data_IF_643703955616
#
_entry.id   IF_643703955616
#
_cell.length_a   1.000
_cell.length_b   1.000
_cell.length_c   1.000
_cell.angle_alpha   90.00
_cell.angle_beta   90.00
_cell.angle_gamma   90.00
#
_symmetry.space_group_name_H-M   'P 1'
#
loop_
_entity.id
_entity.type
_entity.pdbx_description
1 polymer ?
#
# COMPACT_ATOMS: atom_id res chain seq x y z
N UNK A 1 -9.29 -20.49 -10.70
CA UNK A 1 -10.23 -21.26 -9.18
C UNK A 1 -9.74 -22.01 -8.27
N UNK A 2 -9.85 -22.32 -7.18
CA UNK A 2 -9.60 -23.44 -6.54
C UNK A 2 -10.69 -23.98 -5.77
N UNK A 3 -11.23 -25.15 -4.87
CA UNK A 3 -12.77 -25.52 -4.34
C UNK A 3 -12.06 -25.82 -2.98
N UNK A 4 -13.00 -25.57 -1.97
CA UNK A 4 -12.82 -25.83 -0.39
C UNK A 4 -14.29 -26.32 -0.03
N UNK A 5 -14.42 -26.38 0.96
CA UNK A 5 -15.86 -26.86 1.62
C UNK A 5 -17.06 -26.45 1.39
N UNK A 6 -16.90 -25.52 1.19
CA UNK A 6 -17.69 -23.87 0.92
C UNK A 6 -17.98 -23.47 -1.15
N UNK A 7 -17.21 -24.03 -1.87
CA UNK A 7 -17.91 -24.49 -3.05
C UNK A 7 -16.27 -23.76 -3.47
N UNK A 8 -16.33 -23.85 -4.59
CA UNK A 8 -15.40 -22.59 -5.63
C UNK A 8 -15.10 -21.39 -5.26
N UNK A 9 -14.06 -21.24 -5.39
CA UNK A 9 -13.17 -19.70 -5.11
C UNK A 9 -12.65 -19.20 -6.27
N UNK A 10 -12.56 -18.45 -7.06
CA UNK A 10 -11.80 -17.34 -8.31
C UNK A 10 -10.91 -16.78 -7.94
N UNK A 11 -9.71 -16.56 -7.98
CA UNK A 11 -9.02 -15.77 -8.01
C UNK A 11 -8.37 -14.80 -9.34
N UNK A 12 -8.64 -14.01 -9.76
CA UNK A 12 -8.30 -12.87 -10.79
C UNK A 12 -7.46 -11.71 -10.28
N UNK A 13 -5.87 -12.17 -11.15
CA UNK A 13 -4.80 -11.05 -10.65
C UNK A 13 -4.68 -10.48 -11.70
N UNK A 14 -4.59 -9.32 -11.34
CA UNK A 14 -5.21 -8.13 -12.64
C UNK A 14 -3.29 -7.13 -12.57
N UNK A 15 -2.33 -7.10 -13.43
CA UNK A 15 -1.29 -6.98 -13.55
C UNK A 15 -1.50 -5.20 -13.58
N UNK A 16 -0.44 -4.24 -13.11
CA UNK A 16 -0.38 -3.01 -12.99
C UNK A 16 -0.30 -3.03 -14.83
N UNK A 17 -0.91 -2.07 -15.61
CA UNK A 17 -0.99 -2.05 -16.84
C UNK A 17 -0.69 -0.36 -16.93
N UNK A 18 -0.45 0.33 -17.98
CA UNK A 18 -0.78 1.88 -18.89
C UNK A 18 -1.78 1.79 -19.47
N UNK A 19 -1.94 2.48 -19.69
CA UNK A 19 -3.53 2.86 -20.43
C UNK A 19 -3.15 2.32 -22.13
N UNK A 20 -1.85 3.05 -22.96
CA UNK A 20 -1.26 2.47 -24.08
C UNK A 20 -1.32 1.01 -24.40
N UNK A 21 -0.65 0.08 -23.58
CA UNK A 21 -0.52 -1.44 -23.27
C UNK A 21 -1.99 -2.04 -23.24
N UNK A 22 -2.75 -1.33 -22.28
CA UNK A 22 -4.03 -2.20 -22.19
C UNK A 22 -5.22 -1.56 -23.14
N UNK A 23 -5.19 -0.45 -24.19
CA UNK A 23 -5.50 -0.23 -25.64
C UNK A 23 -5.13 -1.56 -26.53
N UNK A 24 -4.11 -1.95 -26.40
CA UNK A 24 -3.21 -2.88 -27.05
C UNK A 24 -3.66 -4.48 -27.09
N UNK A 25 -3.99 -4.34 -26.11
CA UNK A 25 -3.88 -6.19 -25.27
C UNK A 25 -5.72 -6.12 -25.54
N UNK A 26 -6.79 -5.00 -25.24
CA UNK A 26 -8.16 -5.34 -25.43
C UNK A 26 -8.75 -5.00 -26.93
N UNK A 27 -7.65 -4.41 -27.23
CA UNK A 27 -8.04 -3.94 -28.94
C UNK A 27 -9.39 -2.49 -28.94
N UNK A 28 -9.05 -1.91 -27.65
CA UNK A 28 -10.27 -0.33 -27.39
C UNK A 28 -9.59 1.00 -26.88
N UNK A 29 -9.64 1.66 -27.82
CA UNK A 29 -8.83 3.13 -28.12
C UNK A 29 -9.37 3.93 -27.16
N UNK A 30 -10.85 3.78 -26.60
CA UNK A 30 -11.29 4.62 -25.60
C UNK A 30 -10.96 4.71 -24.12
N UNK A 31 -9.69 3.67 -24.14
CA UNK A 31 -9.31 3.44 -22.71
C UNK A 31 -7.98 4.05 -22.21
N UNK A 32 -8.35 5.23 -21.36
CA UNK A 32 -7.52 6.55 -21.39
C UNK A 32 -7.24 6.99 -20.01
N UNK A 33 -7.67 6.39 -19.25
CA UNK A 33 -7.30 6.72 -17.61
C UNK A 33 -7.11 5.34 -16.77
N UNK A 34 -6.27 5.28 -16.05
CA UNK A 34 -6.17 3.92 -14.63
C UNK A 34 -7.51 2.94 -14.62
N UNK A 35 -8.47 3.75 -14.13
CA UNK A 35 -9.74 3.48 -14.12
C UNK A 35 -10.62 2.31 -14.98
N UNK A 36 -9.91 2.85 -16.82
CA UNK A 36 -10.92 2.20 -17.59
C UNK A 36 -9.89 0.71 -17.77
N UNK A 37 -8.71 0.96 -17.63
CA UNK A 37 -7.69 0.04 -17.49
C UNK A 37 -8.16 -1.51 -16.57
N UNK A 38 -8.29 -1.19 -15.78
CA UNK A 38 -8.81 -1.57 -14.79
C UNK A 38 -10.17 -2.44 -14.44
N UNK A 39 -11.68 -1.53 -15.31
CA UNK A 39 -12.55 -2.04 -15.79
C UNK A 39 -12.14 -2.94 -16.87
N UNK A 40 -11.46 -2.39 -17.55
CA UNK A 40 -11.45 -3.84 -18.49
C UNK A 40 -10.44 -5.02 -18.06
N UNK A 41 -9.96 -4.39 -17.82
CA UNK A 41 -9.04 -6.18 -16.49
C UNK A 41 -10.09 -6.50 -16.07
N UNK A 42 -10.92 -6.22 -14.99
CA UNK A 42 -12.30 -7.03 -14.48
C UNK A 42 -13.12 -7.65 -15.56
N UNK A 43 -13.57 -6.81 -16.57
CA UNK A 43 -14.31 -7.44 -17.41
C UNK A 43 -13.91 -8.51 -17.70
N UNK A 44 -12.73 -9.21 -18.42
CA UNK A 44 -11.73 -10.30 -19.04
C UNK A 44 -11.75 -10.88 -17.52
N UNK A 45 -11.58 -11.10 -16.43
CA UNK A 45 -11.63 -11.37 -15.74
C UNK A 45 -13.00 -12.40 -15.19
N UNK A 46 -14.15 -11.21 -15.17
CA UNK A 46 -15.23 -11.63 -14.85
C UNK A 46 -16.18 -12.85 -15.91
N UNK A 47 -15.61 -12.99 -16.77
CA UNK A 47 -15.60 -14.01 -17.86
C UNK A 47 -15.39 -15.65 -17.58
N UNK A 48 -14.51 -15.28 -16.40
CA UNK A 48 -13.74 -16.57 -16.06
C UNK A 48 -13.94 -17.42 -14.92
N UNK A 49 -14.94 -16.31 -14.01
CA UNK A 49 -15.20 -16.44 -12.72
C UNK A 49 -16.30 -17.65 -13.16
N UNK A 50 -17.13 -18.78 -12.27
CA UNK A 50 -17.87 -19.42 -12.49
C UNK A 50 -19.07 -19.31 -11.64
N UNK A 51 -20.33 -19.53 -12.56
CA UNK A 51 -21.59 -18.85 -11.47
C UNK A 51 -21.52 -19.69 -10.19
N UNK A 52 -21.56 -18.67 -9.00
CA UNK A 52 -21.69 -18.90 -7.62
C UNK A 52 -20.47 -18.83 -7.06
N UNK A 53 -19.02 -18.97 -7.90
CA UNK A 53 -18.11 -18.74 -7.19
C UNK A 53 -17.96 -17.59 -6.46
N UNK A 54 -17.14 -17.60 -5.09
CA UNK A 54 -16.67 -16.87 -4.67
C UNK A 54 -15.49 -16.29 -5.17
N UNK A 55 -15.47 -15.06 -5.65
CA UNK A 55 -14.32 -14.04 -6.22
C UNK A 55 -13.71 -13.32 -5.73
N UNK A 56 -12.20 -13.54 -5.77
CA UNK A 56 -10.89 -12.45 -5.18
C UNK A 56 -10.48 -12.07 -6.36
N UNK A 57 -9.93 -10.49 -5.91
CA UNK A 57 -9.28 -9.86 -6.61
C UNK A 57 -7.99 -9.54 -5.87
N UNK A 58 -7.42 -9.56 -7.13
CA UNK A 58 -5.25 -9.25 -6.67
C UNK A 58 -5.09 -8.29 -7.56
N UNK A 59 -5.08 -6.85 -6.93
CA UNK A 59 -4.77 -5.04 -7.82
C UNK A 59 -4.00 -4.73 -7.30
N UNK A 60 -3.29 -3.77 -8.24
CA UNK A 60 -2.39 -2.85 -8.02
C UNK A 60 -2.90 -1.23 -8.57
N UNK A 61 -3.28 -1.15 -7.70
CA UNK A 61 -3.88 0.24 -8.13
C UNK A 61 -4.04 1.45 -6.99
N UNK A 62 -4.10 3.17 -7.54
CA UNK A 62 -4.07 3.66 -6.47
C UNK A 62 -6.25 4.15 -6.59
N UNK A 63 -6.58 3.40 -5.76
CA UNK A 63 -8.26 3.58 -5.31
C UNK A 63 -8.43 5.04 -4.75
N UNK A 64 -9.33 5.47 -5.01
CA UNK A 64 -10.16 6.59 -4.60
C UNK A 64 -10.51 6.73 -2.73
N UNK A 65 -10.00 7.88 -1.83
CA UNK A 65 -10.30 7.96 -0.83
C UNK A 65 -8.90 7.04 0.32
N UNK A 66 -7.96 6.25 -0.60
CA UNK A 66 -6.73 5.94 0.27
C UNK A 66 -5.74 7.12 0.64
N UNK A 67 -5.38 6.91 1.88
CA UNK A 67 -4.39 7.84 2.47
C UNK A 67 -3.18 7.56 1.58
N UNK A 68 -2.25 8.60 1.37
CA UNK A 68 -0.90 8.55 0.66
C UNK A 68 0.04 9.01 1.59
N UNK A 69 1.19 8.18 1.67
CA UNK A 69 2.35 8.81 1.97
C UNK A 69 3.30 9.39 0.98
N UNK A 70 4.36 10.37 2.00
CA UNK A 70 5.24 10.95 0.94
C UNK A 70 5.84 10.62 0.32
N UNK A 71 6.40 8.86 0.51
CA UNK A 71 7.69 8.02 -0.53
C UNK A 71 6.09 7.46 -1.47
N UNK A 72 4.89 7.24 -1.73
CA UNK A 72 4.50 7.07 -2.34
C UNK A 72 4.13 7.41 -3.82
N UNK A 73 4.61 6.94 -4.98
CA UNK A 73 4.29 7.97 -6.20
C UNK A 73 2.80 7.61 -6.57
N UNK A 74 1.60 9.12 -6.63
CA UNK A 74 1.28 9.26 -6.40
C UNK A 74 1.44 9.42 -8.08
N UNK A 75 -0.01 9.12 -9.42
CA UNK A 75 -0.03 9.09 -10.57
C UNK A 75 -0.62 10.30 -10.71
N UNK A 76 0.07 11.34 -10.67
CA UNK A 76 -0.22 13.10 -11.46
C UNK A 76 -0.09 13.21 -12.52
N UNK A 77 -1.13 13.49 -12.94
CA UNK A 77 -1.15 14.27 -14.46
C UNK A 77 -1.58 15.71 -14.30
N UNK A 78 -1.64 16.39 -15.97
CA UNK A 78 -2.10 17.50 -15.51
C UNK A 78 -3.84 17.61 -15.48
N UNK A 79 -3.84 17.97 -14.03
CA UNK A 79 -5.53 17.62 -13.59
C UNK A 79 -5.45 17.34 -12.09
N UNK A 80 -4.43 16.83 -11.98
CA UNK A 80 -4.74 15.92 -10.41
C UNK A 80 -4.13 14.53 -10.94
N UNK A 81 -4.18 13.91 -9.49
CA UNK A 81 -3.94 12.73 -8.91
C UNK A 81 -5.36 11.33 -9.94
N UNK A 82 -4.58 10.81 -10.56
CA UNK A 82 -6.11 10.20 -11.19
C UNK A 82 -5.86 8.70 -10.23
N UNK A 83 -6.73 8.15 -9.94
CA UNK A 83 -7.48 7.73 -8.93
C UNK A 83 -8.55 6.33 -9.65
N UNK A 84 -8.43 5.10 -8.80
CA UNK A 84 -9.48 4.11 -10.04
C UNK A 84 -10.75 4.24 -8.56
N UNK A 85 -12.08 4.64 -8.89
CA UNK A 85 -13.32 4.62 -8.12
C UNK A 85 -13.24 3.25 -7.52
N UNK A 86 -13.65 2.85 -6.46
CA UNK A 86 -14.01 1.75 -5.50
C UNK A 86 -15.34 0.82 -5.83
N UNK A 87 -16.06 1.49 -6.92
CA UNK A 87 -17.37 0.72 -7.06
C UNK A 87 -16.88 0.09 -8.37
N UNK A 88 -15.64 0.10 -9.00
CA UNK A 88 -15.41 -0.49 -10.20
C UNK A 88 -15.11 -2.33 -10.02
N UNK A 89 -15.02 -2.41 -8.58
CA UNK A 89 -14.65 -3.68 -7.75
C UNK A 89 -15.87 -4.32 -7.49
N UNK A 90 -17.08 -3.49 -7.83
CA UNK A 90 -18.39 -4.43 -7.29
C UNK A 90 -18.39 -5.64 -7.90
N UNK A 91 -19.08 -6.69 -6.94
CA UNK A 91 -19.02 -8.08 -7.26
C UNK A 91 -17.77 -9.01 -6.89
N UNK A 92 -17.00 -8.50 -6.82
CA UNK A 92 -16.04 -8.98 -6.05
C UNK A 92 -16.46 -9.59 -4.74
N UNK A 93 -15.97 -10.41 -3.70
CA UNK A 93 -16.17 -10.80 -2.38
C UNK A 93 -15.01 -9.91 -1.35
N UNK A 94 -14.00 -10.47 -2.22
CA UNK A 94 -12.37 -9.52 -1.70
C UNK A 94 -11.52 -9.08 -2.75
N UNK A 95 -10.98 -8.26 -2.71
CA UNK A 95 -9.77 -7.45 -2.76
C UNK A 95 -9.09 -6.96 -2.55
N UNK A 96 -7.74 -7.82 -2.73
CA UNK A 96 -6.40 -7.15 -2.15
C UNK A 96 -6.06 -6.45 -2.58
N UNK A 97 -5.68 -4.71 -2.54
CA UNK A 97 -4.65 -3.74 -3.08
C UNK A 97 -3.47 -4.36 -3.09
N UNK A 98 -2.37 -3.71 -3.78
CA UNK A 98 -0.89 -3.26 -3.75
C UNK A 98 -0.88 -1.57 -4.01
N UNK A 99 0.13 -0.82 -3.82
CA UNK A 99 0.45 0.49 -4.05
C UNK A 99 0.58 1.28 -3.31
N UNK A 100 -0.32 1.44 -2.28
CA UNK A 100 -0.32 2.34 -0.70
C UNK A 100 0.52 1.36 0.03
N UNK A 101 1.50 1.95 0.69
CA UNK A 101 2.00 1.24 1.90
C UNK A 101 1.63 1.16 3.30
N UNK A 102 0.84 1.60 3.58
CA UNK A 102 -0.43 2.13 5.13
C UNK A 102 -1.15 0.87 4.78
N UNK A 103 -1.25 -0.07 5.50
CA UNK A 103 -2.52 -1.31 5.50
C UNK A 103 -3.77 -0.31 5.65
N UNK A 104 -4.97 -0.14 5.14
CA UNK A 104 -5.98 0.12 4.99
C UNK A 104 -7.00 -0.24 4.29
N UNK A 105 -8.51 -0.23 4.57
CA UNK A 105 -9.59 -0.20 4.12
C UNK A 105 -9.59 0.98 3.30
N UNK A 106 -10.32 0.97 1.61
CA UNK A 106 -10.87 2.17 0.95
C UNK A 106 -12.18 1.48 0.17
N UNK A 107 -12.95 2.23 0.58
CA UNK A 107 -14.34 2.38 -0.63
C UNK A 107 -15.33 1.38 0.86
N UNK A 108 -14.87 -0.05 0.91
CA UNK A 108 -15.67 -0.54 1.90
C UNK A 108 -14.54 -1.79 2.99
N UNK A 109 -15.25 -2.70 3.52
CA UNK A 109 -13.91 -3.55 4.57
C UNK A 109 -13.43 -4.75 3.44
N UNK A 110 -14.30 -4.76 2.50
CA UNK A 110 -13.95 -5.48 1.67
C UNK A 110 -12.54 -5.58 0.62
N UNK A 111 -12.28 -4.11 0.60
CA UNK A 111 -11.61 -3.78 -0.40
C UNK A 111 -10.13 -3.31 0.47
N UNK A 112 -9.21 -3.59 0.48
CA UNK A 112 -8.21 -3.30 1.45
C UNK A 112 -6.52 -3.44 0.74
N UNK A 113 -5.86 -2.29 1.46
CA UNK A 113 -4.23 -2.06 1.46
C UNK A 113 -3.97 -3.37 2.13
N UNK A 114 -2.77 -3.89 1.40
CA UNK A 114 -2.04 -5.23 3.10
C UNK A 114 -0.89 -4.09 3.40
N UNK A 115 -0.89 -3.14 3.10
CA UNK A 115 0.99 -1.70 3.20
C UNK A 115 1.94 -2.74 2.88
N UNK A 116 2.36 -2.05 2.54
CA UNK A 116 4.22 -2.39 2.49
C UNK A 116 4.92 -2.93 3.78
N UNK A 117 5.59 -4.40 3.77
CA UNK A 117 6.34 -5.22 4.92
C UNK A 117 7.17 -4.25 5.80
N UNK A 118 7.52 -2.94 5.46
CA UNK A 118 8.03 -2.55 6.18
C UNK A 118 8.18 -1.06 5.93
N UNK A 119 8.60 0.13 6.88
CA UNK A 119 8.66 1.48 6.38
C UNK A 119 9.92 1.57 5.29
N UNK A 120 9.49 1.94 4.42
CA UNK A 120 10.40 2.91 2.99
C UNK A 120 10.64 3.89 3.07
N UNK A 121 10.18 4.98 4.07
CA UNK A 121 10.23 6.57 4.53
C UNK A 121 10.24 6.95 5.94
N UNK A 122 10.74 7.83 6.02
CA UNK A 122 10.57 8.29 8.10
C UNK A 122 8.99 9.20 7.66
N UNK A 123 8.44 9.29 6.70
CA UNK A 123 6.97 9.46 7.13
C UNK A 123 5.84 8.43 7.28
N UNK A 124 6.53 7.24 7.45
CA UNK A 124 6.09 5.83 7.68
C UNK A 124 6.38 5.39 9.24
N UNK A 125 7.51 6.50 9.69
CA UNK A 125 7.81 6.53 11.25
C UNK A 125 7.29 6.08 12.03
N UNK A 126 6.59 5.10 13.20
CA UNK A 126 5.38 4.80 13.77
C UNK A 126 4.44 3.45 13.41
N UNK A 127 4.49 3.21 11.66
CA UNK A 127 3.48 3.16 10.96
C UNK A 127 3.40 1.43 11.36
N UNK A 128 2.27 1.12 12.10
CA UNK A 128 2.20 -0.94 12.47
C UNK A 128 1.86 -1.84 11.53
N UNK A 129 3.49 -2.16 10.58
CA UNK A 129 3.14 -2.97 9.69
C UNK A 129 2.26 -4.38 9.76
N UNK A 130 1.82 -4.64 8.66
CA UNK A 130 1.13 -6.01 9.42
C UNK A 130 1.10 -7.05 7.82
N UNK A 131 0.87 -8.16 7.95
CA UNK A 131 0.08 -9.03 7.37
C UNK A 131 -1.14 -8.87 7.23
N UNK A 132 -1.91 -9.42 6.23
CA UNK A 132 -3.62 -9.29 6.57
C UNK A 132 -3.78 -11.01 6.08
N UNK A 133 -4.53 -11.55 6.90
CA UNK A 133 -5.17 -12.73 6.67
C UNK A 133 -6.18 -12.33 6.39
N UNK A 134 -6.99 -13.54 5.36
CA UNK A 134 -8.61 -13.72 4.95
C UNK A 134 -8.93 -14.58 4.80
N UNK A 135 -10.39 -14.92 5.52
CA UNK A 135 -11.23 -16.33 5.68
C UNK A 135 -12.15 -16.20 4.40
N UNK A 136 -12.11 -16.34 3.13
CA UNK A 136 -13.19 -15.93 2.33
C UNK A 136 -14.37 -17.11 2.70
N UNK A 137 -15.23 -16.85 3.20
CA UNK A 137 -16.31 -18.01 3.73
C UNK A 137 -18.04 -17.86 2.66
N UNK A 138 -18.58 -18.82 2.59
CA UNK A 138 -19.77 -18.58 1.95
C UNK A 138 -20.91 -17.47 2.12
N UNK A 139 -20.75 -16.94 3.04
CA UNK A 139 -21.39 -16.54 3.70
C UNK A 139 -20.80 -14.87 4.40
N UNK A 140 -19.57 -14.58 3.55
CA UNK A 140 -18.99 -13.38 3.82
C UNK A 140 -17.11 -13.46 3.81
N UNK A 141 -16.58 -12.72 4.47
CA UNK A 141 -15.18 -12.80 4.71
C UNK A 141 -14.85 -11.88 6.45
N UNK A 142 -13.64 -12.92 6.68
CA UNK A 142 -13.33 -12.87 7.90
C UNK A 142 -11.71 -12.06 7.71
N UNK A 143 -11.82 -10.72 7.83
CA UNK A 143 -10.05 -10.56 7.87
C UNK A 143 -9.06 -10.16 9.23
N UNK A 144 -8.44 -10.46 9.28
CA UNK A 144 -7.18 -10.13 10.56
C UNK A 144 -6.01 -9.83 10.24
N UNK A 145 -5.31 -9.06 10.68
CA UNK A 145 -4.03 -8.75 10.92
C UNK A 145 -3.08 -8.79 11.48
N UNK A 146 -2.13 -9.29 11.35
CA UNK A 146 -0.98 -9.84 12.14
C UNK A 146 0.20 -8.91 11.90
N UNK A 147 0.73 -8.41 13.34
CA UNK A 147 1.84 -7.03 13.14
C UNK A 147 3.03 -7.81 13.03
N UNK A 148 3.62 -7.46 12.06
CA UNK A 148 5.59 -7.33 11.64
C UNK A 148 6.33 -6.44 12.86
N UNK A 149 7.02 -7.41 13.08
CA UNK A 149 7.98 -6.98 14.50
C UNK A 149 9.21 -6.58 13.25
N UNK A 150 9.71 -5.69 12.85
CA UNK A 150 11.03 -5.22 12.08
C UNK A 150 12.18 -5.43 12.99
N UNK A 151 13.35 -5.85 12.40
CA UNK A 151 14.58 -6.00 12.87
C UNK A 151 15.04 -4.92 13.50
N UNK A 152 15.01 -3.44 12.73
CA UNK A 152 15.05 -2.21 12.80
C UNK A 152 13.81 -1.42 12.60
N UNK A 153 13.47 -0.05 13.49
CA UNK A 153 12.73 0.57 13.37
C UNK A 153 12.73 1.37 12.41
N UNK A 154 11.88 2.61 11.57
CA UNK A 154 12.18 3.51 11.20
C UNK A 154 11.59 4.87 12.10
N UNK A 155 12.53 5.62 12.61
CA UNK A 155 12.23 6.70 13.76
C UNK A 155 12.48 8.08 13.18
N UNK A 156 11.40 8.95 13.43
CA UNK A 156 12.13 10.98 13.34
C UNK A 156 11.97 11.45 14.63
N UNK A 157 13.03 12.17 14.74
CA UNK A 157 13.56 13.02 16.49
C UNK A 157 13.80 14.01 15.91
N UNK A 158 12.56 14.76 16.61
CA UNK A 158 12.96 16.55 16.63
C UNK A 158 13.45 17.33 17.98
N UNK A 159 14.11 18.01 17.60
CA UNK A 159 14.77 18.82 19.05
C UNK A 159 16.06 19.34 18.58
N UNK A 160 16.71 20.20 19.76
CA UNK A 160 17.86 20.60 20.18
C UNK A 160 19.41 19.44 19.99
N UNK A 161 20.17 19.60 19.69
CA UNK A 161 20.84 18.54 19.21
C UNK A 161 21.59 18.41 20.40
N UNK A 162 21.67 18.82 21.59
CA UNK A 162 22.41 18.11 22.67
C UNK A 162 20.95 17.27 23.47
N UNK A 163 19.66 17.56 23.06
CA UNK A 163 18.69 16.78 23.84
C UNK A 163 18.96 15.60 23.26
N UNK A 164 18.81 15.80 21.46
CA UNK A 164 18.66 14.17 20.80
C UNK A 164 20.03 13.21 21.39
N UNK A 165 20.96 13.89 21.20
CA UNK A 165 22.61 13.35 21.56
C UNK A 165 22.58 12.50 22.95
N UNK A 166 21.16 13.21 23.99
CA UNK A 166 21.62 12.83 25.38
C UNK A 166 20.52 11.70 25.23
N UNK A 167 19.56 11.26 24.20
CA UNK A 167 18.61 10.45 24.30
C UNK A 167 19.09 8.66 24.49
N UNK A 168 18.28 8.07 24.82
CA UNK A 168 18.86 6.18 24.22
C UNK A 168 19.41 6.05 22.90
N UNK A 169 20.55 5.42 23.26
CA UNK A 169 21.34 4.85 21.81
C UNK A 169 20.45 3.85 21.39
N UNK A 170 20.09 4.04 19.58
CA UNK A 170 19.56 2.74 18.95
C UNK A 170 20.47 2.37 17.47
N UNK A 171 20.12 0.48 17.17
CA UNK A 171 20.34 0.74 15.87
C UNK A 171 19.24 0.87 14.92
N UNK A 172 18.34 1.72 14.96
CA UNK A 172 16.82 2.07 14.38
C UNK A 172 17.53 3.19 13.13
N UNK A 173 16.61 3.10 12.06
CA UNK A 173 17.37 4.36 11.09
C UNK A 173 16.67 5.40 11.73
N UNK A 174 17.40 6.65 11.84
CA UNK A 174 16.93 7.82 12.58
C UNK A 174 17.21 8.53 11.62
N UNK A 175 16.11 9.26 11.58
CA UNK A 175 15.80 10.83 10.81
C UNK A 175 16.28 11.80 11.61
N UNK A 176 16.70 12.52 12.08
CA UNK A 176 17.11 14.04 12.96
C UNK A 176 16.74 15.26 12.10
N UNK A 177 15.59 16.08 12.77
CA UNK A 177 15.60 17.37 12.54
C UNK A 177 15.74 18.55 13.76
N UNK A 178 16.81 19.05 13.89
CA UNK A 178 17.44 19.93 14.11
C UNK A 178 16.78 20.94 14.74
N UNK A 179 16.52 21.73 15.77
CA UNK A 179 15.99 23.04 16.15
C UNK A 179 16.66 23.85 16.38
N UNK A 180 18.39 23.48 16.38
CA UNK A 180 19.22 24.59 16.77
C UNK A 180 19.03 25.95 16.16
N UNK A 181 19.24 26.81 17.01
CA UNK A 181 19.37 28.27 15.90
C UNK A 181 20.58 28.51 15.65
N UNK A 182 21.66 27.74 15.94
CA UNK A 182 23.04 28.18 15.51
C UNK A 182 23.85 26.66 14.89
N UNK A 183 24.80 26.91 13.97
CA UNK A 183 25.06 26.57 13.35
C UNK A 183 25.83 25.38 14.02
N UNK A 184 25.44 23.91 13.47
CA UNK A 184 26.34 23.06 14.22
C UNK A 184 27.77 22.09 14.15
N UNK A 185 28.70 22.02 14.45
CA UNK A 185 30.10 21.20 13.87
C UNK A 185 29.97 19.92 13.38
N UNK A 186 30.19 19.24 12.46
CA UNK A 186 30.12 17.70 12.20
C UNK A 186 28.66 16.93 12.61
N UNK A 187 27.38 17.76 12.78
CA UNK A 187 26.50 17.25 13.64
C UNK A 187 26.17 15.48 13.18
N UNK A 188 26.72 15.39 11.42
CA UNK A 188 26.34 13.59 11.71
C UNK A 188 27.62 12.85 12.27
N UNK A 189 28.26 13.51 11.99
CA UNK A 189 29.73 12.44 12.44
C UNK A 189 29.34 12.34 14.58
N UNK A 190 28.67 12.58 15.10
CA UNK A 190 28.75 13.29 16.79
C UNK A 190 26.90 12.54 16.26
N UNK A 191 25.79 12.45 15.87
CA UNK A 191 24.54 11.76 15.87
C UNK A 191 25.27 10.26 15.54
N UNK A 192 26.03 9.68 14.98
CA UNK A 192 26.24 8.14 14.17
C UNK A 192 27.08 7.64 15.65
N UNK A 193 27.54 8.88 16.36
CA UNK A 193 28.06 7.72 18.00
C UNK A 193 27.14 6.96 18.48
N UNK A 194 25.65 8.10 18.53
CA UNK A 194 24.48 7.42 19.23
C UNK A 194 23.68 6.83 18.49
N UNK A 195 23.48 7.11 17.54
CA UNK A 195 22.78 6.16 16.49
C UNK A 195 23.37 5.79 15.30
N UNK A 196 23.80 4.81 14.75
CA UNK A 196 24.68 4.56 14.04
C UNK A 196 24.05 4.82 12.63
N UNK A 197 22.86 4.07 12.77
CA UNK A 197 21.66 4.30 11.59
C UNK A 197 21.68 5.81 11.38
N UNK A 198 21.73 6.70 11.49
CA UNK A 198 21.73 8.09 11.25
C UNK A 198 21.81 8.88 9.87
N UNK A 199 20.67 9.26 9.00
CA UNK A 199 20.17 9.60 7.95
C UNK A 199 20.06 11.23 7.94
#
# INVERSE_FOLDING_TARGET
VLRDSDGEVAFSALPFSYEYAAREVFGDETISTPADVIEAQLTAARAHVPKGARWVVVAHAFVAGGAVGETERALTRVGGIETVPAEVFEGADYVSLGHLHKPQEVGSANIRYSGAPLAFGFDEAGDQKSMTIVDVKKDGIDVRTVPFRPLRQVRSLTGVFADILAGTPTDDFVQVILTDEIPLIDPMKRLRATYPNAC
#
